data_IF_382460202155
#
_entry.id   IF_382460202155
#
_cell.length_a   1.000
_cell.length_b   1.000
_cell.length_c   1.000
_cell.angle_alpha   90.00
_cell.angle_beta   90.00
_cell.angle_gamma   90.00
#
_symmetry.space_group_name_H-M   'P 1'
#
loop_
_entity.id
_entity.type
_entity.pdbx_description
1 polymer ?
#
# COMPACT_ATOMS: atom_id res chain seq x y z
N UNK A 1 -9.10 20.63 -11.53
CA UNK A 1 -8.15 21.52 -10.88
C UNK A 1 -7.23 21.24 -9.84
N UNK A 2 -7.79 20.64 -9.04
CA UNK A 2 -7.16 20.22 -7.75
C UNK A 2 -6.33 19.09 -8.12
N UNK A 3 -6.65 18.16 -8.90
CA UNK A 3 -5.74 17.12 -8.71
C UNK A 3 -4.90 17.37 -10.16
N UNK A 4 -4.58 18.52 -10.18
CA UNK A 4 -3.64 18.79 -11.38
C UNK A 4 -2.22 19.40 -10.75
N UNK A 5 -2.70 20.00 -9.44
CA UNK A 5 -1.73 20.78 -8.50
C UNK A 5 -0.47 19.77 -8.25
N UNK A 6 0.74 20.50 -8.37
CA UNK A 6 2.24 19.60 -8.51
C UNK A 6 2.49 20.66 -6.95
N UNK A 7 2.95 20.22 -6.52
CA UNK A 7 3.27 19.99 -5.46
C UNK A 7 4.87 20.77 -5.16
N UNK A 8 5.93 20.42 -5.15
CA UNK A 8 6.83 21.08 -6.27
C UNK A 8 8.46 20.79 -4.93
N UNK A 9 8.06 21.01 -4.02
CA UNK A 9 8.79 20.96 -2.62
C UNK A 9 8.59 20.24 -2.42
N UNK A 10 8.74 19.24 -0.59
CA UNK A 10 9.08 18.50 -0.28
C UNK A 10 8.11 19.38 1.05
N UNK A 11 8.61 20.65 1.64
CA UNK A 11 7.85 21.10 2.63
C UNK A 11 6.17 21.53 2.37
N UNK A 12 6.37 21.47 1.32
CA UNK A 12 4.47 21.83 0.79
C UNK A 12 3.38 20.61 1.48
N UNK A 13 4.08 19.18 1.15
CA UNK A 13 3.95 18.33 1.70
C UNK A 13 3.73 17.99 3.37
N UNK A 14 4.08 18.66 3.78
CA UNK A 14 4.72 18.81 5.13
C UNK A 14 3.57 19.56 5.83
N UNK A 15 3.36 20.85 4.91
CA UNK A 15 2.23 21.61 5.57
C UNK A 15 1.24 21.20 5.22
N UNK A 16 0.51 20.20 4.54
CA UNK A 16 -0.68 19.37 4.22
C UNK A 16 -0.81 18.03 5.63
N UNK A 17 0.22 18.12 6.30
CA UNK A 17 0.22 16.80 7.25
C UNK A 17 0.93 15.81 7.24
N UNK A 18 1.35 15.21 5.99
CA UNK A 18 2.08 14.44 5.04
C UNK A 18 3.72 14.20 5.82
N UNK A 19 3.83 13.22 6.76
CA UNK A 19 5.48 12.73 7.01
C UNK A 19 6.16 12.41 6.20
N UNK A 20 6.96 12.41 5.90
CA UNK A 20 8.10 10.90 5.10
C UNK A 20 8.08 9.30 5.61
N UNK A 21 7.92 8.53 4.89
CA UNK A 21 7.54 7.39 5.06
C UNK A 21 8.84 6.42 4.06
N UNK A 22 9.31 5.55 4.70
CA UNK A 22 10.77 4.85 4.57
C UNK A 22 10.54 3.67 4.00
N UNK A 23 10.90 3.35 2.43
CA UNK A 23 10.71 1.78 1.68
C UNK A 23 11.05 0.84 2.88
N UNK A 24 9.84 -0.42 2.92
CA UNK A 24 10.18 -1.73 3.29
C UNK A 24 11.69 -2.04 3.00
N UNK A 25 12.22 -2.44 1.58
CA UNK A 25 13.39 -2.98 1.06
C UNK A 25 14.62 -1.94 1.68
N UNK A 26 14.43 -0.91 2.28
CA UNK A 26 15.79 -0.10 3.08
C UNK A 26 15.80 -0.48 4.51
N UNK A 27 14.99 -1.46 5.14
CA UNK A 27 14.86 -1.73 6.42
C UNK A 27 15.39 -3.07 6.97
N UNK A 28 15.66 -3.20 7.85
CA UNK A 28 16.15 -4.47 8.58
C UNK A 28 15.08 -5.73 8.67
N UNK A 29 15.65 -7.06 8.64
CA UNK A 29 14.92 -8.21 8.39
C UNK A 29 13.47 -8.42 9.41
N UNK A 30 14.22 -7.60 10.84
CA UNK A 30 13.13 -7.55 12.06
C UNK A 30 11.83 -6.22 11.73
N UNK A 31 12.16 -5.21 10.90
CA UNK A 31 11.49 -3.90 11.25
C UNK A 31 10.45 -4.58 9.74
N UNK A 32 10.49 -4.98 8.48
CA UNK A 32 10.11 -5.30 7.50
C UNK A 32 10.09 -6.57 6.71
N UNK A 33 9.10 -7.70 5.88
CA UNK A 33 9.44 -8.58 5.40
C UNK A 33 9.91 -8.40 3.80
N UNK A 34 10.67 -7.05 3.64
CA UNK A 34 11.40 -6.97 2.51
C UNK A 34 12.92 -6.23 2.89
N UNK A 35 13.08 -6.19 4.02
CA UNK A 35 14.24 -5.89 5.00
C UNK A 35 15.65 -6.87 4.88
N UNK A 36 17.06 -6.03 4.71
CA UNK A 36 18.05 -6.88 5.01
C UNK A 36 18.25 -6.96 3.23
N UNK A 37 19.63 -8.30 3.51
CA UNK A 37 20.10 -8.28 2.02
C UNK A 37 21.38 -7.56 2.15
N UNK A 38 22.61 -8.06 1.38
CA UNK A 38 23.73 -7.44 1.04
C UNK A 38 23.49 -6.27 -0.01
N UNK A 39 23.59 -5.22 0.26
CA UNK A 39 23.45 -3.79 -0.67
C UNK A 39 21.55 -3.97 -1.09
N UNK A 40 21.71 -3.47 -2.70
CA UNK A 40 20.55 -3.58 -2.92
C UNK A 40 19.84 -5.12 -3.56
N UNK A 41 18.62 -5.45 -2.72
CA UNK A 41 18.49 -6.73 -2.79
C UNK A 41 16.91 -6.64 -3.45
N UNK A 42 16.35 -7.87 -4.44
CA UNK A 42 14.88 -7.34 -4.73
C UNK A 42 14.28 -7.96 -3.87
N UNK A 43 12.75 -8.06 -3.69
CA UNK A 43 11.45 -8.41 -2.73
C UNK A 43 12.23 -9.80 -2.07
N UNK A 44 12.57 -10.91 -3.02
CA UNK A 44 13.08 -12.52 -2.59
C UNK A 44 12.10 -13.05 -2.18
N UNK A 45 10.65 -12.52 -2.28
CA UNK A 45 9.04 -13.23 -1.94
C UNK A 45 8.51 -13.44 -3.09
N UNK A 46 7.68 -14.76 -3.35
CA UNK A 46 6.67 -14.58 -4.17
C UNK A 46 5.68 -13.22 -4.28
N UNK A 47 5.35 -13.01 -3.62
CA UNK A 47 4.33 -11.51 -3.31
C UNK A 47 5.06 -10.14 -2.20
N UNK A 48 4.34 -8.67 -2.85
CA UNK A 48 5.15 -8.08 -1.98
C UNK A 48 4.07 -8.42 -0.57
N UNK A 49 4.93 -7.82 0.49
CA UNK A 49 3.84 -7.71 1.65
C UNK A 49 3.86 -6.04 2.61
N UNK A 50 3.12 -5.92 3.00
CA UNK A 50 2.74 -4.83 4.60
C UNK A 50 4.06 -4.81 5.12
N UNK A 51 3.98 -4.27 5.95
CA UNK A 51 5.13 -4.32 7.25
C UNK A 51 4.41 -5.38 8.05
N UNK A 52 3.14 -5.44 8.57
CA UNK A 52 3.12 -6.75 9.18
C UNK A 52 2.60 -8.01 7.90
N UNK A 53 3.12 -8.30 7.15
CA UNK A 53 3.69 -9.78 6.51
C UNK A 53 2.49 -9.78 5.38
N UNK A 54 0.85 -9.51 5.57
CA UNK A 54 -0.01 -9.85 4.99
C UNK A 54 0.05 -9.21 3.35
N UNK A 55 -0.16 -9.68 2.38
CA UNK A 55 0.36 -9.51 0.78
C UNK A 55 -0.53 -8.33 0.23
N UNK A 56 0.37 -7.04 -0.13
CA UNK A 56 -0.16 -5.89 -0.56
C UNK A 56 -0.63 -5.95 -1.90
N UNK A 57 -0.59 -6.70 -2.73
CA UNK A 57 -0.84 -6.43 -4.50
C UNK A 57 -2.10 -7.74 -4.24
N UNK A 58 -3.68 -7.44 -4.78
CA UNK A 58 -4.29 -8.49 -5.87
C UNK A 58 -4.82 -9.07 -4.36
N UNK A 59 -4.57 -8.89 -3.16
CA UNK A 59 -5.33 -9.36 -2.12
C UNK A 59 -7.01 -8.45 -1.46
N UNK A 60 -8.08 -9.10 -1.61
CA UNK A 60 -8.90 -8.35 -1.30
C UNK A 60 -9.38 -8.48 0.03
N UNK A 61 -9.00 -7.22 1.06
CA UNK A 61 -9.55 -6.95 2.18
C UNK A 61 -10.80 -6.84 2.57
N UNK A 62 -12.09 -6.56 2.15
CA UNK A 62 -13.24 -6.43 2.20
C UNK A 62 -13.82 -7.93 2.33
N UNK A 63 -14.40 -7.55 3.77
CA UNK A 63 -15.12 -8.66 4.86
C UNK A 63 -16.08 -9.39 3.71
N UNK A 64 -16.19 -10.82 3.46
CA UNK A 64 -16.98 -11.32 2.47
C UNK A 64 -19.10 -11.34 3.25
N UNK A 65 -18.28 -11.47 4.46
CA UNK A 65 -20.03 -11.11 4.82
C UNK A 65 -20.79 -9.78 5.85
N UNK A 66 -20.34 -8.71 4.87
CA UNK A 66 -20.40 -7.62 5.32
C UNK A 66 -22.16 -7.03 4.85
N UNK A 67 -23.15 -6.74 6.11
CA UNK A 67 -24.68 -6.72 5.61
C UNK A 67 -24.40 -5.86 4.52
N UNK A 68 -24.30 -4.77 4.25
CA UNK A 68 -24.29 -3.80 3.12
C UNK A 68 -23.74 -4.72 2.26
N UNK A 69 -23.43 -5.55 2.03
CA UNK A 69 -23.11 -6.54 0.71
C UNK A 69 -24.19 -6.62 -0.33
N UNK A 70 -25.60 -6.66 0.38
CA UNK A 70 -26.72 -6.74 -0.64
C UNK A 70 -27.26 -5.43 -1.11
N UNK A 71 -26.56 -4.61 -0.79
CA UNK A 71 -27.14 -2.83 -1.48
C UNK A 71 -25.75 -2.69 -2.87
N UNK A 72 -24.81 -3.66 -2.87
CA UNK A 72 -24.22 -3.49 -3.63
C UNK A 72 -24.30 -4.16 -5.17
N UNK A 73 -24.54 -3.73 -6.34
CA UNK A 73 -25.32 -4.03 -7.35
C UNK A 73 -23.54 -4.50 -8.25
N UNK A 74 -22.61 -3.76 -8.69
CA UNK A 74 -21.43 -3.82 -9.49
C UNK A 74 -20.47 -3.19 -8.81
N UNK A 75 -19.40 -3.93 -8.27
CA UNK A 75 -17.78 -3.75 -7.89
C UNK A 75 -17.49 -2.53 -8.94
N UNK A 76 -16.42 -1.88 -8.51
CA UNK A 76 -15.66 -0.38 -9.23
C UNK A 76 -15.06 -1.32 -10.49
N UNK A 77 -14.01 -3.08 -10.18
CA UNK A 77 -13.32 -3.20 -11.09
C UNK A 77 -14.19 -4.13 -12.30
N UNK A 78 -15.61 -3.81 -12.49
CA UNK A 78 -16.57 -4.24 -13.31
C UNK A 78 -16.98 -6.06 -12.74
N UNK A 79 -16.09 -6.43 -11.83
CA UNK A 79 -17.00 -7.78 -11.42
C UNK A 79 -17.61 -7.58 -10.84
N UNK A 80 -18.85 -9.13 -11.41
CA UNK A 80 -20.10 -9.35 -10.89
C UNK A 80 -20.15 -10.08 -8.87
N UNK A 81 -21.08 -9.64 -8.55
CA UNK A 81 -20.66 -10.07 -6.39
C UNK A 81 -19.97 -11.34 -6.45
#
# INVERSE_FOLDING_TARGET
DHENVRLGKAGRSRHLGRRPKVRGKAMNPCDHPHGGGEGSSPIGLKHPKTPTGKPALGYRTRKRRKLSNRYIIKRRSGERM
#
